data_IF_509096836281
#
_entry.id   IF_509096836281
#
_cell.length_a   1.000
_cell.length_b   1.000
_cell.length_c   1.000
_cell.angle_alpha   90.00
_cell.angle_beta   90.00
_cell.angle_gamma   90.00
#
_symmetry.space_group_name_H-M   'P 1'
#
loop_
_entity.id
_entity.type
_entity.pdbx_description
1 polymer ?
#
# COMPACT_ATOMS: atom_id res chain seq x y z
N UNK A 1 16.90 37.33 6.50
CA UNK A 1 15.63 36.86 6.50
C UNK A 1 15.61 34.97 7.30
N UNK A 2 15.97 34.71 7.99
CA UNK A 2 15.75 34.12 8.76
C UNK A 2 14.76 32.91 9.13
N UNK A 3 14.06 32.00 8.31
CA UNK A 3 13.09 31.13 8.01
C UNK A 3 12.91 30.16 9.79
N UNK A 4 12.77 30.66 10.39
CA UNK A 4 12.22 29.34 12.05
C UNK A 4 11.59 28.34 11.80
N UNK A 5 12.30 27.33 11.61
CA UNK A 5 11.31 26.40 11.38
C UNK A 5 11.08 25.86 12.92
N UNK A 6 9.76 25.79 12.98
CA UNK A 6 8.94 25.33 13.96
C UNK A 6 9.31 24.16 14.57
N UNK A 7 10.32 23.54 15.33
CA UNK A 7 10.05 22.10 15.80
C UNK A 7 8.66 21.66 16.37
N UNK A 8 7.84 20.95 15.64
CA UNK A 8 6.62 20.97 16.28
C UNK A 8 7.07 19.48 17.19
N UNK A 9 6.39 19.85 18.45
CA UNK A 9 6.97 18.01 19.09
C UNK A 9 6.12 16.81 18.14
N UNK A 10 7.85 16.17 18.29
CA UNK A 10 6.68 14.67 17.32
C UNK A 10 6.06 13.87 18.42
N UNK A 11 4.99 13.80 17.88
CA UNK A 11 4.01 13.46 18.27
C UNK A 11 3.92 11.75 17.70
N UNK A 12 2.87 10.92 18.12
CA UNK A 12 3.10 9.18 17.31
C UNK A 12 3.04 9.63 16.21
N UNK A 13 4.11 9.23 14.94
CA UNK A 13 4.22 8.96 13.95
C UNK A 13 3.88 7.40 13.62
N UNK A 14 2.20 7.21 12.92
CA UNK A 14 1.87 6.14 12.19
C UNK A 14 2.74 5.61 10.78
N UNK A 15 3.24 4.56 11.10
CA UNK A 15 4.36 4.42 9.45
C UNK A 15 4.14 2.54 9.28
N UNK A 16 3.70 2.68 7.93
CA UNK A 16 3.45 1.87 7.10
C UNK A 16 4.36 1.74 5.83
N UNK A 17 4.48 0.23 5.76
CA UNK A 17 5.26 0.18 4.57
C UNK A 17 4.65 -1.02 3.77
N UNK A 18 3.60 -0.90 2.53
CA UNK A 18 3.49 -2.32 1.24
C UNK A 18 4.82 -2.33 0.42
N UNK A 19 5.35 -3.32 0.44
CA UNK A 19 6.14 -4.24 -0.02
C UNK A 19 5.36 -4.69 -1.38
N UNK A 20 5.80 -4.38 -2.40
CA UNK A 20 5.12 -4.38 -4.03
C UNK A 20 6.58 -5.14 -4.32
N UNK A 21 7.28 -5.14 -3.73
CA UNK A 21 8.84 -5.98 -4.56
C UNK A 21 8.16 -6.90 -5.93
N UNK A 22 7.72 -7.77 -5.39
CA UNK A 22 7.48 -9.27 -6.34
C UNK A 22 6.65 -8.73 -7.90
N UNK A 23 5.53 -8.22 -7.36
CA UNK A 23 4.71 -7.72 -8.14
C UNK A 23 5.35 -6.42 -9.71
N UNK A 24 6.18 -5.62 -9.18
CA UNK A 24 6.98 -4.69 -9.68
C UNK A 24 7.54 -5.63 -10.38
N UNK A 25 8.58 -5.78 -10.01
CA UNK A 25 9.85 -6.54 -10.78
C UNK A 25 8.99 -7.71 -12.13
N UNK A 26 8.22 -8.28 -11.55
CA UNK A 26 7.48 -8.64 -12.84
C UNK A 26 6.59 -8.05 -13.95
N UNK A 27 6.88 -7.06 -13.44
CA UNK A 27 6.06 -5.82 -14.39
C UNK A 27 4.32 -6.06 -14.46
N UNK A 28 3.62 -6.59 -13.46
CA UNK A 28 2.43 -6.39 -13.57
C UNK A 28 1.90 -5.77 -12.58
N UNK A 29 2.77 -4.61 -11.58
CA UNK A 29 1.73 -3.61 -11.12
C UNK A 29 3.50 -2.43 -11.39
N UNK A 30 2.25 -1.69 -11.69
CA UNK A 30 3.43 -0.05 -11.38
C UNK A 30 3.15 0.62 -10.15
N UNK A 31 4.55 1.01 -9.56
CA UNK A 31 4.42 1.87 -8.38
C UNK A 31 3.96 2.86 -8.40
N UNK A 32 4.61 3.23 -9.35
CA UNK A 32 4.27 5.19 -9.53
C UNK A 32 2.50 5.63 -9.76
N UNK A 33 1.78 4.43 -10.58
CA UNK A 33 0.36 4.23 -10.55
C UNK A 33 -0.42 4.60 -9.05
N UNK A 34 0.06 3.30 -8.33
CA UNK A 34 -0.13 2.78 -6.91
C UNK A 34 0.31 3.61 -6.19
N UNK A 35 1.56 4.91 -6.21
CA UNK A 35 1.47 5.85 -5.25
C UNK A 35 0.46 6.83 -5.73
N UNK A 36 0.41 7.25 -6.56
CA UNK A 36 -0.54 8.49 -7.13
C UNK A 36 -1.94 8.12 -6.67
N UNK A 37 -1.94 6.74 -6.79
CA UNK A 37 -3.54 6.30 -6.23
C UNK A 37 -4.14 6.52 -5.22
N UNK A 38 -3.27 6.05 -4.06
CA UNK A 38 -2.94 6.12 -2.57
C UNK A 38 -2.77 7.59 -2.35
N UNK A 39 -2.43 9.05 -2.94
CA UNK A 39 -2.60 10.36 -2.72
C UNK A 39 -4.01 10.51 -2.65
N UNK A 40 -4.88 9.77 -3.95
CA UNK A 40 -6.48 10.33 -4.24
C UNK A 40 -7.22 9.95 -3.31
N UNK A 41 -7.19 8.42 -2.96
CA UNK A 41 -8.02 7.76 -2.32
C UNK A 41 -7.82 8.03 -0.58
N UNK A 42 -6.58 7.83 0.26
CA UNK A 42 -6.45 8.29 0.94
C UNK A 42 -7.47 9.07 1.72
N UNK A 43 -8.11 9.00 2.56
CA UNK A 43 -9.17 9.91 3.16
C UNK A 43 -8.55 10.55 4.70
N UNK A 44 -8.15 11.72 5.15
CA UNK A 44 -8.24 12.30 6.09
C UNK A 44 -9.19 13.31 6.68
N UNK A 45 -9.71 12.70 8.02
CA UNK A 45 -11.07 13.16 8.33
C UNK A 45 -12.40 13.14 7.03
N UNK A 46 -12.44 12.07 7.07
CA UNK A 46 -13.41 11.46 5.65
C UNK A 46 -13.43 12.21 4.30
N UNK A 47 -12.68 13.18 4.10
CA UNK A 47 -11.98 14.12 3.11
C UNK A 47 -11.12 13.55 2.18
N UNK A 48 -11.34 13.05 0.86
CA UNK A 48 -10.09 12.58 0.25
C UNK A 48 -8.86 14.53 -0.45
N UNK A 49 -8.16 14.31 -1.02
CA UNK A 49 -7.26 15.37 -1.55
C UNK A 49 -6.73 16.36 0.00
N UNK A 50 -7.00 15.70 1.24
CA UNK A 50 -6.75 16.81 2.26
C UNK A 50 -5.54 16.25 3.22
N UNK A 51 -4.59 15.88 2.33
CA UNK A 51 -3.30 15.42 2.86
C UNK A 51 -2.11 16.04 3.90
N UNK A 52 -2.28 17.22 3.29
CA UNK A 52 -0.90 18.50 3.83
C UNK A 52 -0.11 17.94 4.64
N UNK A 53 0.46 18.31 5.37
CA UNK A 53 1.83 17.84 6.07
C UNK A 53 0.99 16.40 6.80
N UNK A 54 -0.21 16.05 7.05
CA UNK A 54 -0.43 15.24 7.59
C UNK A 54 -0.36 13.84 7.45
N UNK A 55 -0.14 13.45 6.16
CA UNK A 55 0.22 11.93 5.82
C UNK A 55 1.14 12.52 4.56
N UNK A 56 2.40 11.61 4.76
CA UNK A 56 3.14 11.33 3.60
C UNK A 56 3.54 10.23 3.02
N UNK A 57 3.14 10.18 1.75
CA UNK A 57 3.25 8.76 0.97
C UNK A 57 4.08 8.89 0.07
N UNK A 58 5.45 8.05 0.33
CA UNK A 58 6.61 8.40 -0.59
C UNK A 58 7.29 6.96 -1.40
N UNK A 59 7.30 6.68 -2.46
CA UNK A 59 7.93 5.64 -3.19
C UNK A 59 9.56 5.59 -3.00
N UNK A 60 9.49 4.20 -2.68
CA UNK A 60 11.04 3.92 -2.11
C UNK A 60 11.43 3.26 -3.12
N UNK A 61 11.46 2.72 -4.68
CA UNK A 61 11.50 1.99 -5.83
C UNK A 61 10.05 0.83 -5.75
N UNK A 62 10.64 0.13 -5.32
CA UNK A 62 9.74 -1.31 -5.17
C UNK A 62 8.29 -0.92 -3.84
N UNK A 63 9.00 -0.20 -2.87
CA UNK A 63 8.67 -0.25 -1.39
C UNK A 63 7.19 1.12 -1.47
N UNK A 64 6.59 1.42 -0.86
CA UNK A 64 5.76 2.62 -0.66
C UNK A 64 5.84 2.81 1.08
N UNK A 65 6.72 3.83 1.37
CA UNK A 65 6.55 4.91 2.56
C UNK A 65 5.25 5.51 3.13
N UNK A 66 4.36 4.50 4.03
CA UNK A 66 3.36 5.72 4.21
C UNK A 66 3.83 6.10 5.68
N UNK A 67 3.44 7.31 6.09
CA UNK A 67 3.82 7.70 7.35
C UNK A 67 2.83 8.96 7.50
N UNK A 68 1.89 8.90 8.49
CA UNK A 68 1.03 9.82 9.18
C UNK A 68 1.09 10.75 10.88
N UNK A 69 0.92 11.29 10.59
CA UNK A 69 0.72 12.12 11.94
C UNK A 69 -0.37 12.28 12.73
N UNK A 70 -1.45 11.77 11.98
CA UNK A 70 -2.53 11.54 13.15
C UNK A 70 -2.89 10.33 12.59
N UNK A 71 -3.53 9.57 13.90
CA UNK A 71 -4.32 8.09 14.01
C UNK A 71 -4.83 7.49 12.90
N UNK A 72 -3.76 6.47 12.17
CA UNK A 72 -3.95 5.82 10.78
C UNK A 72 -3.94 4.48 11.27
N UNK A 73 -4.59 3.56 10.42
CA UNK A 73 -4.81 2.20 10.54
C UNK A 73 -4.78 1.49 9.66
N UNK A 74 -3.83 0.28 10.29
CA UNK A 74 -3.10 -0.77 8.77
C UNK A 74 -3.90 -1.09 7.84
N UNK A 75 -5.04 -1.48 8.62
CA UNK A 75 -6.07 -1.63 8.24
C UNK A 75 -7.02 -1.39 6.88
N UNK A 76 -6.50 -0.11 7.05
CA UNK A 76 -7.45 1.05 6.52
C UNK A 76 -6.05 1.18 4.69
N UNK A 77 -5.17 1.13 4.97
CA UNK A 77 -4.08 0.99 4.00
C UNK A 77 -4.17 -0.48 3.39
N UNK A 78 -4.08 -1.39 3.98
CA UNK A 78 -4.97 -3.15 3.46
C UNK A 78 -6.14 -3.13 2.69
N UNK A 79 -7.30 -2.21 2.77
CA UNK A 79 -8.44 -1.74 2.31
C UNK A 79 -7.85 -1.31 0.85
N UNK A 80 -6.91 -0.22 1.14
CA UNK A 80 -6.67 0.96 -0.15
C UNK A 80 -6.11 -0.21 -0.98
N UNK A 81 -4.78 -0.93 -0.58
CA UNK A 81 -4.06 -1.74 -1.39
C UNK A 81 -5.01 -2.97 -2.19
N UNK A 82 -5.97 -3.61 -1.65
CA UNK A 82 -6.98 -4.54 -2.10
C UNK A 82 -8.28 -4.00 -3.14
N UNK A 83 -8.47 -2.91 -2.69
CA UNK A 83 -9.12 -1.82 -3.64
C UNK A 83 -8.55 -1.61 -5.54
N UNK A 84 -7.04 -1.26 -4.92
CA UNK A 84 -6.48 -0.76 -6.29
C UNK A 84 -5.86 -2.26 -7.05
N UNK A 85 -6.16 -3.40 -6.47
CA UNK A 85 -5.71 -4.65 -7.26
C UNK A 85 -6.88 -4.93 -7.84
N UNK A 86 -8.17 -4.78 -7.27
CA UNK A 86 -9.69 -4.73 -7.60
C UNK A 86 -10.06 -3.51 -9.24
N UNK A 87 -9.11 -2.60 -9.28
CA UNK A 87 -9.48 -1.49 -9.87
C UNK A 87 -8.56 -2.40 -11.15
N UNK A 88 -7.35 -2.88 -11.06
CA UNK A 88 -6.25 -3.24 -11.96
C UNK A 88 -7.00 -4.46 -12.56
N UNK A 89 -7.59 -5.64 -12.07
CA UNK A 89 -7.59 -6.38 -12.66
C UNK A 89 -7.04 -7.73 -11.82
N UNK A 90 -5.96 -7.51 -10.84
CA UNK A 90 -5.07 -8.00 -10.21
C UNK A 90 -5.59 -8.74 -8.92
N UNK A 91 -6.64 -9.26 -8.73
CA UNK A 91 -7.11 -9.73 -7.30
C UNK A 91 -7.09 -11.14 -7.52
N UNK A 92 -6.86 -11.76 -8.64
CA UNK A 92 -7.07 -13.12 -8.87
C UNK A 92 -5.33 -13.57 -9.17
N UNK A 93 -4.08 -13.12 -9.21
CA UNK A 93 -3.00 -13.16 -8.79
C UNK A 93 -2.41 -12.99 -7.59
N UNK A 94 -2.74 -11.99 -7.04
CA UNK A 94 -1.88 -11.06 -6.24
C UNK A 94 -2.75 -11.14 -4.58
N UNK A 95 -2.46 -11.35 -3.48
CA UNK A 95 -3.07 -11.30 -2.11
C UNK A 95 -2.14 -10.22 -1.33
N UNK A 96 -2.67 -9.47 -0.15
CA UNK A 96 -2.04 -8.62 0.20
C UNK A 96 -1.96 -8.99 1.89
N UNK A 97 -0.60 -9.58 2.61
CA UNK A 97 -0.44 -10.27 3.28
C UNK A 97 0.05 -9.83 4.79
N UNK A 98 -0.22 -9.36 5.99
CA UNK A 98 0.59 -9.25 7.00
C UNK A 98 2.27 -9.57 7.22
N UNK A 99 3.27 -9.08 6.77
CA UNK A 99 4.90 -9.55 6.98
C UNK A 99 5.06 -9.31 8.69
N UNK A 100 5.16 -7.47 8.73
CA UNK A 100 5.26 -7.39 10.31
C UNK A 100 4.24 -6.87 10.57
N UNK A 101 4.47 -5.86 12.46
CA UNK A 101 3.09 -5.13 12.84
C UNK A 101 3.04 -4.07 12.01
N UNK A 102 4.13 -3.38 11.05
CA UNK A 102 4.05 -2.10 10.26
C UNK A 102 4.04 -2.54 8.96
N UNK A 103 4.29 -3.38 8.13
CA UNK A 103 4.31 -3.53 6.89
C UNK A 103 3.36 -4.55 6.52
N UNK A 104 3.60 -4.67 4.78
CA UNK A 104 2.27 -5.84 4.29
C UNK A 104 3.18 -6.28 3.04
N UNK A 105 2.72 -6.85 3.11
CA UNK A 105 3.71 -8.05 1.37
C UNK A 105 2.43 -8.05 0.50
N UNK A 106 3.14 -7.93 -0.67
CA UNK A 106 1.87 -8.35 -2.17
C UNK A 106 2.64 -9.98 -2.22
N UNK A 107 1.70 -11.12 -2.34
CA UNK A 107 2.01 -12.19 -2.28
C UNK A 107 1.29 -12.82 -3.63
N UNK A 108 1.71 -13.99 -4.33
CA UNK A 108 1.14 -14.50 -5.06
C UNK A 108 -0.29 -15.83 -4.73
N UNK A 109 -1.10 -16.06 -5.18
CA UNK A 109 -1.44 -17.25 -4.65
C UNK A 109 -0.43 -17.94 -5.50
N UNK A 110 -0.66 -19.49 -4.22
CA UNK A 110 -0.15 -21.08 -5.13
C UNK A 110 -1.23 -21.32 -5.92
N UNK A 111 -1.47 -21.52 -7.10
CA UNK A 111 -2.63 -22.49 -7.96
C UNK A 111 -1.26 -23.78 -7.53
N UNK A 112 -1.98 -24.41 -6.74
CA UNK A 112 -1.63 -26.27 -6.77
C UNK A 112 -1.78 -26.44 -8.31
N UNK A 113 -0.83 -26.89 -8.92
CA UNK A 113 -0.97 -27.25 -10.93
C UNK A 113 -1.45 -29.08 -10.45
N UNK A 114 -3.07 -29.24 -9.59
CA UNK A 114 -3.12 -30.42 -9.32
C UNK A 114 -4.72 -30.61 -9.62
N UNK A 115 -5.05 -29.66 -10.47
CA UNK A 115 -6.69 -29.31 -11.16
C UNK A 115 -6.11 -29.81 -12.58
N UNK A 116 -5.34 -30.53 -13.14
CA UNK A 116 -5.39 -31.30 -14.45
C UNK A 116 -4.83 -32.88 -14.04
N UNK A 117 -5.35 -33.19 -13.25
CA UNK A 117 -5.68 -34.52 -13.02
C UNK A 117 -6.85 -35.52 -12.58
N UNK A 118 -7.98 -34.81 -13.23
CA UNK A 118 -9.67 -35.27 -13.23
C UNK A 118 -9.17 -35.86 -15.04
N UNK A 119 -8.86 -36.90 -15.72
CA UNK A 119 -8.70 -37.55 -16.55
C UNK A 119 -9.91 -38.45 -16.85
N UNK A 120 -10.77 -38.39 -17.69
CA UNK A 120 -11.77 -39.31 -18.57
C UNK A 120 -12.09 -40.38 -17.13
N UNK A 121 -13.71 -40.09 -16.54
CA UNK A 121 -14.08 -41.63 -16.61
C UNK A 121 -15.67 -40.83 -16.29
#
# INVERSE_FOLDING_TARGET
MQTVVKKNKKGVSWKFTPDCTHPVEDGILDSANFETFLKEKVKVNSKTGNLGNVVQIVRQKNKISFTSEKQFSKRYLKYLTKKYLKKNNLRDWLRVVASDKESYELRYFQISQDDESDSDE
#
